data_IF_613478543714
#
_entry.id   IF_613478543714
#
_cell.length_a   1.000
_cell.length_b   1.000
_cell.length_c   1.000
_cell.angle_alpha   90.00
_cell.angle_beta   90.00
_cell.angle_gamma   90.00
#
_symmetry.space_group_name_H-M   'P 1'
#
loop_
_entity.id
_entity.type
_entity.pdbx_description
1 polymer ?
#
# COMPACT_ATOMS: atom_id res chain seq x y z
N UNK A 1 -77.41 -22.61 -34.12
CA UNK A 1 -76.19 -23.23 -34.34
C UNK A 1 -74.69 -22.68 -33.90
N UNK A 2 -73.77 -22.53 -33.62
CA UNK A 2 -72.68 -22.31 -32.56
C UNK A 2 -71.57 -21.21 -33.90
N UNK A 3 -70.95 -20.58 -32.79
CA UNK A 3 -69.17 -19.95 -33.47
C UNK A 3 -69.69 -18.51 -33.16
N UNK A 4 -68.44 -17.84 -32.84
CA UNK A 4 -67.11 -18.14 -32.01
C UNK A 4 -66.63 -16.94 -31.35
N UNK A 5 -66.60 -16.47 -30.00
CA UNK A 5 -65.86 -15.47 -29.70
C UNK A 5 -64.25 -16.28 -29.52
N UNK A 6 -62.94 -15.80 -29.89
CA UNK A 6 -61.36 -15.84 -29.23
C UNK A 6 -61.15 -15.23 -28.08
N UNK A 7 -60.70 -15.80 -27.46
CA UNK A 7 -60.27 -14.92 -25.84
C UNK A 7 -58.94 -15.31 -25.80
N UNK A 8 -58.35 -14.09 -26.13
CA UNK A 8 -56.64 -14.13 -25.97
C UNK A 8 -56.10 -14.53 -24.69
N UNK A 9 -55.58 -15.76 -24.51
CA UNK A 9 -54.93 -16.20 -23.52
C UNK A 9 -53.47 -15.06 -23.27
N UNK A 10 -53.06 -14.62 -21.96
CA UNK A 10 -51.64 -14.12 -22.23
C UNK A 10 -50.85 -15.39 -22.43
N UNK A 11 -49.54 -15.25 -22.75
CA UNK A 11 -48.27 -15.70 -22.94
C UNK A 11 -47.81 -15.39 -21.95
N UNK A 12 -47.35 -16.40 -20.99
CA UNK A 12 -46.43 -16.12 -19.52
C UNK A 12 -44.99 -16.04 -19.95
N UNK A 13 -44.71 -14.83 -19.58
CA UNK A 13 -42.74 -15.14 -19.74
C UNK A 13 -42.07 -15.67 -19.07
N UNK A 14 -42.55 -16.14 -17.97
CA UNK A 14 -42.55 -16.79 -16.83
C UNK A 14 -41.61 -18.69 -16.80
N UNK A 15 -41.42 -18.98 -18.05
CA UNK A 15 -41.15 -19.78 -17.91
C UNK A 15 -39.32 -19.99 -18.70
N UNK A 16 -38.82 -18.91 -19.18
CA UNK A 16 -37.51 -19.03 -19.85
C UNK A 16 -36.19 -18.12 -18.42
N UNK A 17 -36.87 -18.11 -17.61
CA UNK A 17 -35.79 -17.58 -16.45
C UNK A 17 -35.70 -18.69 -15.18
N UNK A 18 -36.28 -20.36 -15.48
CA UNK A 18 -35.79 -20.91 -14.56
C UNK A 18 -34.68 -22.18 -15.04
N UNK A 19 -34.42 -21.77 -16.27
CA UNK A 19 -33.09 -22.88 -16.73
C UNK A 19 -31.72 -22.30 -16.55
N UNK A 20 -31.60 -21.04 -15.94
CA UNK A 20 -30.30 -20.78 -16.05
C UNK A 20 -29.53 -20.99 -15.07
N UNK A 21 -30.38 -21.41 -13.74
CA UNK A 21 -29.92 -21.47 -12.43
C UNK A 21 -29.59 -22.40 -11.97
N UNK A 22 -29.30 -23.62 -12.21
CA UNK A 22 -28.59 -24.86 -11.04
C UNK A 22 -27.36 -24.77 -10.74
N UNK A 23 -27.02 -24.89 -9.66
CA UNK A 23 -25.90 -24.94 -8.86
C UNK A 23 -24.98 -26.18 -9.16
N UNK A 24 -24.21 -26.86 -10.01
CA UNK A 24 -23.63 -28.04 -9.83
C UNK A 24 -22.04 -27.64 -8.44
N UNK A 25 -21.66 -28.69 -8.19
CA UNK A 25 -21.23 -28.99 -7.00
C UNK A 25 -19.43 -29.09 -7.90
N UNK A 26 -18.35 -28.16 -7.65
CA UNK A 26 -17.13 -27.75 -8.20
C UNK A 26 -16.41 -29.49 -7.37
N UNK A 27 -16.68 -30.50 -8.34
CA UNK A 27 -15.74 -31.72 -8.10
C UNK A 27 -14.12 -31.60 -8.51
N UNK A 28 -13.72 -31.77 -7.12
CA UNK A 28 -11.69 -31.44 -6.86
C UNK A 28 -11.66 -32.41 -8.08
N UNK A 29 -10.39 -31.83 -9.39
CA UNK A 29 -9.23 -32.38 -9.83
C UNK A 29 -8.48 -31.94 -10.07
N UNK A 30 -7.20 -32.80 -8.86
CA UNK A 30 -5.82 -32.37 -9.33
C UNK A 30 -5.48 -33.71 -10.24
N UNK A 31 -5.19 -33.51 -11.08
CA UNK A 31 -4.30 -34.20 -11.98
C UNK A 31 -2.71 -34.61 -10.90
N UNK A 32 -2.77 -36.29 -11.02
CA UNK A 32 -1.52 -36.95 -10.54
C UNK A 32 -0.72 -37.17 -11.11
N UNK A 33 0.65 -35.79 -10.96
CA UNK A 33 2.25 -36.06 -11.64
C UNK A 33 2.43 -37.42 -11.82
N UNK A 34 2.93 -38.09 -12.70
CA UNK A 34 4.02 -39.07 -12.93
C UNK A 34 5.25 -39.35 -13.07
N UNK A 35 5.44 -39.26 -12.19
CA UNK A 35 7.14 -39.20 -12.49
C UNK A 35 7.71 -40.28 -13.61
N UNK A 36 7.89 -40.15 -14.70
CA UNK A 36 8.78 -40.68 -15.78
C UNK A 36 10.30 -40.41 -16.15
N UNK A 37 11.21 -41.05 -15.33
CA UNK A 37 12.82 -40.59 -15.52
C UNK A 37 13.17 -41.14 -16.85
N UNK A 38 13.41 -40.34 -17.98
CA UNK A 38 14.07 -40.51 -19.02
C UNK A 38 15.44 -40.23 -18.66
N UNK A 39 16.29 -40.57 -18.97
CA UNK A 39 17.69 -40.67 -19.10
C UNK A 39 17.94 -40.44 -20.31
N UNK A 40 18.51 -39.07 -20.97
CA UNK A 40 19.26 -39.42 -22.50
C UNK A 40 20.81 -38.94 -21.78
N UNK A 41 21.51 -39.46 -22.40
CA UNK A 41 22.79 -39.27 -22.68
C UNK A 41 23.63 -38.20 -23.36
N UNK A 42 24.62 -37.60 -23.40
CA UNK A 42 25.63 -36.96 -23.41
C UNK A 42 26.22 -36.84 -25.07
N UNK A 43 26.57 -36.14 -25.38
CA UNK A 43 27.48 -35.67 -26.90
C UNK A 43 28.01 -34.50 -27.25
N UNK A 44 28.99 -33.75 -27.75
CA UNK A 44 29.24 -32.41 -27.23
C UNK A 44 28.96 -31.33 -28.53
N UNK A 45 28.48 -29.90 -27.80
CA UNK A 45 28.71 -29.26 -29.10
C UNK A 45 29.85 -28.11 -29.02
N UNK A 46 30.74 -28.19 -29.94
CA UNK A 46 31.60 -27.44 -30.36
C UNK A 46 31.42 -25.65 -30.35
N UNK A 47 32.35 -25.36 -29.73
CA UNK A 47 32.68 -23.50 -29.36
C UNK A 47 32.69 -23.01 -31.13
N UNK A 48 31.76 -21.82 -31.38
CA UNK A 48 31.94 -21.26 -31.86
C UNK A 48 31.71 -19.48 -31.80
N UNK A 49 32.64 -19.05 -31.52
CA UNK A 49 33.00 -17.11 -30.90
C UNK A 49 32.57 -16.63 -31.92
N UNK A 50 30.91 -15.90 -31.60
CA UNK A 50 30.49 -14.55 -32.54
C UNK A 50 30.22 -13.75 -31.34
N UNK A 51 30.99 -12.83 -31.35
CA UNK A 51 30.97 -11.22 -30.79
C UNK A 51 29.93 -10.73 -31.09
N UNK A 52 29.24 -10.53 -29.99
CA UNK A 52 27.71 -9.51 -30.60
C UNK A 52 28.11 -8.31 -29.17
N UNK A 53 28.28 -7.17 -28.90
CA UNK A 53 28.46 -6.15 -28.41
C UNK A 53 27.39 -6.47 -27.59
N UNK A 54 27.67 -6.96 -26.09
CA UNK A 54 26.56 -6.43 -25.20
C UNK A 54 26.62 -5.21 -24.60
N UNK A 55 25.72 -3.94 -24.99
CA UNK A 55 25.58 -3.37 -24.10
C UNK A 55 25.76 -3.79 -22.21
N UNK A 56 26.48 -2.61 -21.85
CA UNK A 56 26.41 -2.91 -20.62
C UNK A 56 25.10 -2.20 -20.19
N UNK A 57 24.62 -3.30 -19.66
CA UNK A 57 23.06 -2.78 -18.44
C UNK A 57 24.23 -2.65 -17.16
N UNK A 58 23.91 -1.12 -17.03
CA UNK A 58 24.47 -0.44 -15.31
C UNK A 58 23.80 -1.43 -14.15
N UNK A 59 24.48 -2.46 -14.33
CA UNK A 59 23.90 -2.90 -12.59
C UNK A 59 24.32 -2.38 -11.60
N UNK A 60 23.58 -2.13 -10.78
CA UNK A 60 23.74 -1.62 -9.59
C UNK A 60 24.93 -2.13 -8.52
N UNK A 61 26.08 -2.26 -8.78
CA UNK A 61 27.23 -2.57 -7.88
C UNK A 61 27.01 -1.99 -6.66
N UNK A 62 26.22 -2.96 -5.69
CA UNK A 62 26.01 -2.43 -4.44
C UNK A 62 27.45 -3.17 -4.06
N UNK A 63 28.49 -1.98 -2.84
CA UNK A 63 29.97 -2.37 -2.16
C UNK A 63 29.03 -3.72 -1.35
N UNK A 64 30.34 -4.19 -0.74
CA UNK A 64 30.15 -5.10 0.62
C UNK A 64 29.88 -3.88 2.02
N UNK A 65 30.70 -3.10 1.53
CA UNK A 65 30.10 -2.04 2.63
C UNK A 65 28.47 -1.49 2.92
N UNK A 66 28.02 -1.19 1.18
CA UNK A 66 26.88 -0.66 1.52
C UNK A 66 25.89 -1.66 1.88
N UNK A 67 26.09 -3.17 1.40
CA UNK A 67 25.30 -4.10 2.37
C UNK A 67 25.46 -4.70 3.55
N UNK A 68 26.26 -4.79 4.15
CA UNK A 68 27.14 -4.50 5.69
C UNK A 68 25.75 -2.85 6.21
N UNK A 69 26.09 -2.09 5.80
CA UNK A 69 25.20 -0.65 6.44
C UNK A 69 24.01 -0.53 5.91
N UNK A 70 23.13 -0.84 5.01
CA UNK A 70 22.09 -0.97 4.27
C UNK A 70 21.52 -2.22 4.17
N UNK A 71 21.80 -3.13 3.94
CA UNK A 71 21.19 -3.98 2.98
C UNK A 71 20.84 -5.13 4.30
N UNK A 72 20.78 -6.31 4.27
CA UNK A 72 19.99 -7.57 4.78
C UNK A 72 21.35 -8.30 5.91
N UNK A 73 22.28 -7.83 6.18
CA UNK A 73 23.53 -8.15 7.31
C UNK A 73 23.35 -6.91 8.08
N UNK A 74 22.38 -5.84 8.61
CA UNK A 74 22.39 -4.63 9.13
C UNK A 74 22.32 -4.92 10.65
N UNK A 75 23.23 -4.34 11.70
CA UNK A 75 22.95 -5.20 13.25
C UNK A 75 22.18 -4.74 13.78
N UNK A 76 21.09 -3.62 13.81
CA UNK A 76 19.63 -3.33 14.01
C UNK A 76 18.48 -4.19 13.09
N UNK A 77 18.80 -5.00 12.57
CA UNK A 77 17.46 -6.39 11.86
C UNK A 77 17.14 -6.29 13.08
N UNK A 78 16.03 -6.85 12.90
CA UNK A 78 15.10 -7.87 14.43
C UNK A 78 15.53 -7.20 15.87
N UNK A 79 15.59 -6.38 15.82
CA UNK A 79 15.23 -5.33 16.99
C UNK A 79 14.03 -4.79 17.78
N UNK A 80 13.65 -4.69 16.65
CA UNK A 80 12.22 -4.29 16.80
C UNK A 80 11.42 -5.20 16.73
N UNK A 81 10.22 -4.93 17.39
CA UNK A 81 8.86 -5.17 17.24
C UNK A 81 8.34 -4.63 15.94
N UNK A 82 8.01 -5.92 15.03
CA UNK A 82 7.12 -5.50 14.14
C UNK A 82 5.86 -5.26 14.07
N UNK A 83 5.12 -6.42 14.97
CA UNK A 83 3.22 -6.15 15.45
C UNK A 83 3.08 -4.94 15.45
N UNK A 84 2.09 -4.28 14.68
CA UNK A 84 1.45 -3.16 15.37
C UNK A 84 1.80 -1.81 14.82
N UNK A 85 3.32 -2.54 14.24
CA UNK A 85 3.61 -1.12 13.38
C UNK A 85 3.21 0.27 12.29
N UNK A 86 1.80 -1.11 11.70
CA UNK A 86 1.37 -0.33 10.49
C UNK A 86 0.31 0.60 11.42
N UNK A 87 0.35 1.70 10.42
CA UNK A 87 -0.03 2.81 10.95
C UNK A 87 -1.55 2.42 10.22
N UNK A 88 -2.70 2.51 11.05
CA UNK A 88 -4.10 2.07 10.16
C UNK A 88 -4.88 2.51 9.00
N UNK A 89 -5.29 1.78 8.39
CA UNK A 89 -6.14 2.65 6.92
C UNK A 89 -6.70 1.07 6.44
N UNK A 90 -7.56 1.95 5.57
CA UNK A 90 -8.83 0.98 5.02
C UNK A 90 -8.70 1.04 3.79
N UNK A 91 -8.12 2.05 2.94
CA UNK A 91 -7.85 1.99 1.27
C UNK A 91 -6.45 2.16 0.96
N UNK A 92 -6.14 0.97 0.16
CA UNK A 92 -4.91 1.54 -0.75
C UNK A 92 -5.09 1.67 -2.00
N UNK A 93 -4.19 3.31 -2.42
CA UNK A 93 -4.36 3.64 -3.78
C UNK A 93 -2.75 3.75 -4.14
N UNK A 94 -2.30 2.93 -5.24
CA UNK A 94 -1.64 3.05 -5.92
C UNK A 94 -1.43 3.88 -7.34
N UNK A 95 -0.84 4.73 -7.76
CA UNK A 95 -0.65 5.45 -8.73
C UNK A 95 0.97 4.64 -9.34
N UNK A 96 0.65 4.04 -10.38
CA UNK A 96 1.89 3.95 -11.61
C UNK A 96 2.43 5.18 -11.83
N UNK A 97 3.65 5.42 -11.90
CA UNK A 97 4.42 6.43 -12.52
C UNK A 97 5.72 6.40 -12.54
N UNK A 98 6.57 6.10 -14.37
CA UNK A 98 8.21 6.32 -13.75
C UNK A 98 8.30 5.09 -13.48
N UNK A 99 10.06 4.84 -13.40
CA UNK A 99 10.83 3.80 -12.67
C UNK A 99 11.40 4.70 -11.20
N UNK A 100 11.56 3.10 -10.46
CA UNK A 100 11.55 3.60 -9.20
C UNK A 100 13.08 4.12 -8.45
N UNK A 101 13.86 4.17 -10.15
CA UNK A 101 15.32 4.37 -10.34
C UNK A 101 15.39 6.24 -10.47
N UNK A 102 14.29 6.83 -11.19
CA UNK A 102 14.06 8.12 -11.38
C UNK A 102 13.34 9.04 -10.02
N UNK A 103 12.66 8.19 -9.82
CA UNK A 103 12.36 9.34 -8.20
C UNK A 103 12.53 9.91 -7.33
N UNK A 104 12.43 11.43 -7.38
CA UNK A 104 13.13 12.58 -6.28
C UNK A 104 12.95 11.75 -5.31
N UNK A 105 13.47 12.62 -3.83
CA UNK A 105 12.96 11.92 -2.73
C UNK A 105 11.66 11.82 -1.84
N UNK A 106 10.86 13.22 -2.87
CA UNK A 106 9.39 12.93 -2.81
C UNK A 106 8.84 13.33 -4.04
N UNK A 107 8.71 12.01 -4.07
CA UNK A 107 7.66 11.78 -5.54
C UNK A 107 6.48 12.33 -5.89
N UNK A 108 5.42 12.30 -4.57
CA UNK A 108 4.26 12.82 -4.43
C UNK A 108 4.24 14.48 -4.03
N UNK A 109 5.71 15.11 -3.71
CA UNK A 109 5.74 16.43 -3.39
C UNK A 109 6.70 17.36 -4.61
N UNK A 110 6.85 16.89 -5.05
CA UNK A 110 7.85 16.81 -6.43
C UNK A 110 7.53 17.85 -7.38
N UNK A 111 7.79 19.10 -8.28
CA UNK A 111 7.64 20.05 -8.96
C UNK A 111 7.74 19.49 -10.01
N UNK A 112 8.76 18.56 -10.48
CA UNK A 112 8.96 17.90 -11.51
C UNK A 112 8.05 16.86 -12.37
N UNK A 113 7.42 16.27 -11.19
CA UNK A 113 6.55 15.34 -10.98
C UNK A 113 5.11 15.63 -11.17
N UNK A 114 4.05 16.32 -11.26
CA UNK A 114 2.68 17.05 -11.34
C UNK A 114 1.89 16.37 -10.99
N UNK A 115 1.33 14.58 -11.62
CA UNK A 115 0.40 14.01 -11.48
C UNK A 115 0.91 13.53 -10.19
N UNK A 116 1.60 12.79 -10.04
CA UNK A 116 1.38 12.42 -8.18
C UNK A 116 1.68 13.41 -7.37
N UNK A 117 2.12 14.44 -7.46
CA UNK A 117 2.01 15.59 -6.62
C UNK A 117 0.47 16.49 -6.53
N UNK A 118 0.20 16.66 -7.60
CA UNK A 118 -1.78 16.65 -7.89
C UNK A 118 -2.44 15.31 -7.20
N UNK A 119 -1.93 14.59 -7.33
CA UNK A 119 -2.92 13.47 -7.07
C UNK A 119 -2.78 13.24 -5.28
N UNK A 120 -1.68 13.18 -4.80
CA UNK A 120 -1.71 13.34 -3.49
C UNK A 120 -2.11 14.65 -2.37
N UNK A 121 -1.98 15.55 -3.63
CA UNK A 121 -2.58 17.07 -2.93
C UNK A 121 -4.07 16.99 -2.93
N UNK A 122 -4.84 16.18 -4.49
CA UNK A 122 -6.14 15.97 -4.14
C UNK A 122 -6.70 15.63 -2.89
N UNK A 123 -6.14 14.25 -2.67
CA UNK A 123 -6.01 13.40 -1.63
C UNK A 123 -6.01 13.80 -0.05
N UNK A 124 -5.26 14.88 -0.40
CA UNK A 124 -4.82 15.41 1.37
C UNK A 124 -5.94 16.41 1.90
N UNK A 125 -6.41 17.25 0.48
CA UNK A 125 -7.59 18.54 0.55
C UNK A 125 -9.16 17.57 0.82
N UNK A 126 -9.27 16.58 0.15
CA UNK A 126 -10.33 16.24 0.23
C UNK A 126 -10.48 15.01 1.45
N UNK A 127 -9.83 14.71 2.22
CA UNK A 127 -9.28 13.78 3.02
C UNK A 127 -10.75 13.83 4.35
N UNK A 128 -11.08 14.83 4.15
CA UNK A 128 -12.07 14.71 5.22
C UNK A 128 -13.69 14.36 5.29
N UNK A 129 -13.57 14.43 3.47
CA UNK A 129 -15.44 13.86 2.86
C UNK A 129 -14.83 12.00 2.39
N UNK A 130 -13.88 11.78 2.45
CA UNK A 130 -13.63 9.89 2.49
C UNK A 130 -14.00 9.86 3.14
N UNK A 131 -15.15 8.43 2.92
CA UNK A 131 -15.55 7.44 3.81
C UNK A 131 -14.03 6.71 4.26
N UNK A 132 -13.22 6.56 3.67
CA UNK A 132 -12.02 5.35 4.35
C UNK A 132 -10.95 5.98 4.32
N UNK A 133 -10.49 5.71 5.58
CA UNK A 133 -8.78 6.30 5.16
C UNK A 133 -7.93 5.79 4.52
N UNK A 134 -7.93 6.52 3.36
CA UNK A 134 -6.63 6.35 2.39
C UNK A 134 -5.33 6.39 2.32
N UNK A 135 -5.03 5.76 1.75
CA UNK A 135 -3.23 5.60 1.92
C UNK A 135 -3.03 5.97 0.08
N UNK A 136 -1.98 6.73 -0.37
CA UNK A 136 -1.87 6.84 -1.67
C UNK A 136 -0.27 6.54 -1.38
N UNK A 137 0.21 5.45 -2.46
CA UNK A 137 1.56 4.84 -2.79
C UNK A 137 2.24 5.13 -4.21
N UNK A 138 3.23 5.49 -4.41
CA UNK A 138 3.95 5.66 -6.35
C UNK A 138 4.25 3.97 -6.52
N UNK A 139 4.02 3.28 -7.74
CA UNK A 139 4.63 1.93 -7.72
C UNK A 139 4.95 2.21 -9.47
N UNK A 140 5.73 1.17 -9.54
CA UNK A 140 6.38 1.94 -10.73
C UNK A 140 6.09 0.79 -11.91
N UNK A 141 5.79 1.12 -13.08
CA UNK A 141 5.39 0.57 -13.75
C UNK A 141 5.78 -1.07 -14.61
N UNK A 142 4.57 -1.65 -14.66
CA UNK A 142 5.47 -2.99 -15.25
C UNK A 142 5.11 -4.02 -16.28
N UNK A 143 5.53 -4.11 -17.02
CA UNK A 143 5.29 -5.13 -18.11
C UNK A 143 4.25 -6.14 -17.70
N UNK A 144 4.67 -6.79 -16.81
CA UNK A 144 3.62 -7.73 -16.50
C UNK A 144 1.96 -7.88 -16.29
N UNK A 145 2.14 -6.37 -15.65
CA UNK A 145 0.72 -6.25 -15.56
C UNK A 145 0.46 -5.39 -16.41
N UNK A 146 1.05 -5.05 -17.77
CA UNK A 146 0.44 -4.03 -18.50
C UNK A 146 0.67 -2.58 -17.54
N UNK A 147 1.10 -2.53 -17.11
CA UNK A 147 0.88 -1.06 -15.88
C UNK A 147 1.53 0.62 -16.50
N UNK A 148 0.79 1.01 -17.00
CA UNK A 148 1.33 2.04 -17.58
C UNK A 148 1.66 3.91 -16.49
N UNK A 149 2.01 4.88 -16.77
CA UNK A 149 2.49 5.96 -16.20
C UNK A 149 0.65 6.13 -16.07
N UNK A 150 0.32 6.61 -15.23
CA UNK A 150 -1.24 6.76 -14.78
C UNK A 150 -2.31 6.23 -14.70
N UNK A 151 -1.92 4.96 -14.55
CA UNK A 151 -2.46 3.69 -13.92
C UNK A 151 -2.67 3.95 -12.82
N UNK A 152 -4.20 3.58 -11.89
CA UNK A 152 -4.42 3.92 -10.65
C UNK A 152 -4.86 2.19 -10.23
N UNK A 153 -4.14 1.45 -9.32
CA UNK A 153 -4.69 0.52 -8.59
C UNK A 153 -5.04 1.02 -7.48
N UNK A 154 -6.57 0.33 -6.77
CA UNK A 154 -7.46 0.53 -5.82
C UNK A 154 -7.25 -1.00 -4.96
N UNK A 155 -7.15 -0.91 -4.00
CA UNK A 155 -7.15 -1.93 -3.26
C UNK A 155 -8.13 -1.45 -1.72
N UNK A 156 -9.16 -2.58 -1.17
CA UNK A 156 -9.27 -3.63 -1.56
C UNK A 156 -10.60 -3.92 -2.60
N UNK A 157 -10.64 -2.51 -3.20
CA UNK A 157 -11.73 -3.08 -4.27
C UNK A 157 -11.29 -3.51 -5.30
N UNK A 158 -10.56 -3.93 -5.52
CA UNK A 158 -9.55 -5.12 -6.84
C UNK A 158 -9.77 -4.63 -8.45
N UNK A 159 -9.67 -3.02 -8.31
CA UNK A 159 -9.56 -1.85 -9.46
C UNK A 159 -8.46 -1.67 -9.70
N UNK A 160 -8.99 -1.21 -11.35
CA UNK A 160 -7.85 -0.57 -12.37
C UNK A 160 -8.42 0.65 -12.53
N UNK A 161 -7.81 1.65 -12.70
CA UNK A 161 -8.20 3.08 -13.67
C UNK A 161 -6.92 2.92 -14.57
N UNK A 162 -7.31 3.35 -15.81
CA UNK A 162 -6.50 3.27 -17.06
C UNK A 162 -5.84 4.96 -17.02
N UNK A 163 -4.95 5.19 -17.01
CA UNK A 163 -4.27 6.76 -17.48
C UNK A 163 -5.09 7.69 -17.03
N UNK A 164 -4.54 8.25 -15.50
CA UNK A 164 -5.02 9.10 -15.04
C UNK A 164 -4.33 10.23 -15.90
N UNK A 165 -4.99 11.44 -15.90
CA UNK A 165 -4.20 12.79 -16.45
C UNK A 165 -4.06 14.00 -14.79
N UNK A 166 -3.28 15.01 -15.19
CA UNK A 166 -3.46 16.06 -14.82
C UNK A 166 -4.37 16.91 -14.62
N UNK A 167 -5.28 16.26 -15.41
CA UNK A 167 -6.15 17.45 -16.04
C UNK A 167 -7.76 16.48 -15.00
N UNK A 168 -8.00 15.67 -14.60
CA UNK A 168 -8.69 14.27 -14.62
C UNK A 168 -8.25 14.02 -12.87
N UNK A 169 -7.54 14.96 -12.06
CA UNK A 169 -7.12 14.33 -10.98
C UNK A 169 -8.05 14.92 -9.96
N UNK A 170 -9.11 16.23 -9.80
CA UNK A 170 -10.13 16.63 -9.14
C UNK A 170 -11.47 15.79 -9.45
N UNK A 171 -11.40 15.21 -10.80
CA UNK A 171 -12.38 14.42 -10.95
C UNK A 171 -12.60 12.94 -10.65
N UNK A 172 -11.31 12.72 -10.79
CA UNK A 172 -11.27 11.13 -10.23
C UNK A 172 -11.41 11.07 -8.66
N UNK A 173 -10.85 12.17 -7.65
CA UNK A 173 -11.04 11.96 -6.25
C UNK A 173 -12.57 12.41 -5.95
N UNK A 174 -12.96 13.04 -6.82
CA UNK A 174 -14.45 13.02 -6.28
C UNK A 174 -15.15 12.05 -6.98
N UNK A 175 -15.06 11.13 -7.89
CA UNK A 175 -16.12 10.09 -8.29
C UNK A 175 -15.61 9.16 -7.54
N UNK A 176 -14.73 8.74 -7.30
CA UNK A 176 -14.05 7.21 -6.70
C UNK A 176 -13.68 7.51 -5.28
N UNK A 177 -13.36 8.62 -5.26
CA UNK A 177 -12.23 8.30 -3.87
C UNK A 177 -13.09 9.03 -2.50
N UNK A 178 -13.87 9.70 -2.57
CA UNK A 178 -15.48 10.46 -2.37
C UNK A 178 -16.60 10.25 -2.23
N UNK A 179 -16.87 10.07 -3.23
CA UNK A 179 -18.57 9.45 -4.10
C UNK A 179 -18.73 7.67 -3.95
N UNK A 180 -17.32 7.23 -4.14
CA UNK A 180 -17.53 5.80 -4.42
C UNK A 180 -18.42 5.02 -5.67
N UNK A 181 -18.34 6.39 -6.76
CA UNK A 181 -18.77 5.56 -8.05
C UNK A 181 -17.47 5.67 -8.98
N UNK A 182 -17.58 4.63 -10.08
CA UNK A 182 -16.68 4.53 -11.04
C UNK A 182 -16.47 5.94 -11.46
N UNK A 183 -15.03 6.20 -11.87
CA UNK A 183 -14.50 7.29 -12.56
C UNK A 183 -15.24 7.65 -14.18
N UNK A 184 -16.03 8.13 -13.88
CA UNK A 184 -16.68 8.76 -15.45
C UNK A 184 -15.60 8.87 -16.83
N UNK A 185 -14.76 9.10 -16.65
CA UNK A 185 -13.47 9.70 -18.05
C UNK A 185 -12.85 8.63 -18.16
N UNK A 186 -13.09 7.61 -16.93
CA UNK A 186 -11.64 6.72 -17.31
C UNK A 186 -11.93 5.35 -17.76
N UNK A 187 -11.42 4.82 -18.13
CA UNK A 187 -10.89 3.07 -18.47
C UNK A 187 -11.49 2.35 -17.12
N UNK A 188 -12.01 1.53 -16.53
CA UNK A 188 -12.24 0.62 -15.03
C UNK A 188 -12.05 -1.22 -15.36
N UNK A 189 -11.29 -1.11 -14.74
CA UNK A 189 -10.81 -2.92 -14.85
C UNK A 189 -10.75 -3.50 -13.70
N UNK A 190 -10.87 -5.15 -13.40
CA UNK A 190 -11.23 -5.80 -12.48
C UNK A 190 -9.42 -6.32 -12.57
N UNK A 191 -8.85 -6.12 -11.08
CA UNK A 191 -7.82 -6.97 -10.98
C UNK A 191 -8.09 -7.93 -10.51
N UNK A 192 -6.89 -9.04 -11.57
CA UNK A 192 -7.17 -10.59 -10.89
C UNK A 192 -5.81 -11.27 -10.37
N UNK A 193 -5.38 -12.00 -9.62
CA UNK A 193 -4.57 -12.32 -8.77
C UNK A 193 -3.92 -11.67 -7.77
N UNK A 194 -2.42 -11.74 -7.00
CA UNK A 194 -2.20 -11.39 -5.89
C UNK A 194 -0.72 -10.14 -6.32
N UNK A 195 -0.74 -9.32 -5.68
CA UNK A 195 -0.07 -8.31 -6.00
C UNK A 195 1.00 -8.13 -4.84
N UNK A 196 2.06 -8.00 -5.10
CA UNK A 196 3.15 -7.85 -4.16
C UNK A 196 3.92 -6.61 -4.50
N UNK A 197 4.08 -5.61 -3.63
CA UNK A 197 4.97 -4.31 -3.65
C UNK A 197 6.16 -4.07 -2.84
N UNK A 198 7.49 -3.91 -3.29
CA UNK A 198 8.43 -4.34 -2.80
C UNK A 198 8.91 -2.89 -2.76
N UNK A 199 9.66 -1.82 -1.38
CA UNK A 199 9.60 -0.37 -1.35
C UNK A 199 11.03 -0.27 -1.94
N UNK A 200 11.79 0.01 -2.95
CA UNK A 200 12.87 0.28 -3.78
C UNK A 200 13.44 1.85 -3.84
N UNK A 201 12.50 2.59 -2.83
CA UNK A 201 12.80 4.15 -3.42
C UNK A 201 13.75 4.23 -2.76
N UNK A 202 15.05 4.54 -3.47
CA UNK A 202 16.37 4.77 -3.00
C UNK A 202 16.88 6.57 -2.77
N UNK A 203 16.10 7.05 -3.57
CA UNK A 203 16.29 8.92 -3.37
C UNK A 203 15.85 9.21 -1.98
N UNK A 204 14.87 8.36 -1.39
CA UNK A 204 14.38 8.61 -0.10
C UNK A 204 15.01 7.73 1.26
N UNK A 205 15.41 6.71 1.10
CA UNK A 205 15.93 5.96 1.91
C UNK A 205 16.99 4.60 1.30
N UNK A 206 18.31 5.04 1.46
CA UNK A 206 19.07 4.01 1.21
C UNK A 206 19.10 2.21 1.61
N UNK A 207 18.36 2.20 2.54
CA UNK A 207 18.07 0.86 2.61
C UNK A 207 17.09 0.29 1.97
N UNK A 208 15.67 0.57 1.20
CA UNK A 208 15.01 0.76 0.59
C UNK A 208 15.63 0.64 -0.40
N UNK A 209 16.62 1.15 -1.16
CA UNK A 209 17.13 1.02 -2.64
C UNK A 209 18.26 -0.43 -2.69
N UNK A 210 18.62 -0.16 -1.49
CA UNK A 210 19.80 -1.26 -1.66
C UNK A 210 18.92 -2.62 -1.22
N UNK A 211 17.53 -3.01 -0.45
CA UNK A 211 17.00 -4.13 -0.40
C UNK A 211 16.35 -4.59 -1.68
N UNK A 212 15.13 -3.56 -2.01
CA UNK A 212 14.49 -3.49 -2.77
C UNK A 212 14.36 -4.61 -4.23
N UNK A 213 15.56 -3.86 -4.94
CA UNK A 213 16.14 -4.04 -5.80
C UNK A 213 15.83 -5.76 -6.03
N UNK A 214 16.93 -6.24 -5.14
CA UNK A 214 17.46 -7.68 -4.91
C UNK A 214 15.87 -8.31 -3.92
N UNK A 215 14.82 -7.65 -3.89
CA UNK A 215 13.62 -8.65 -3.00
C UNK A 215 13.00 -9.03 -4.55
N UNK A 216 12.94 -7.76 -5.34
CA UNK A 216 12.11 -7.86 -6.83
C UNK A 216 12.74 -8.85 -7.89
N UNK A 217 14.01 -9.45 -8.09
CA UNK A 217 14.74 -9.92 -8.10
C UNK A 217 14.17 -11.55 -7.68
N UNK A 218 14.55 -11.79 -6.68
CA UNK A 218 14.35 -13.07 -6.02
C UNK A 218 12.76 -13.34 -6.07
N UNK A 219 12.11 -12.22 -5.97
CA UNK A 219 10.36 -12.91 -6.20
C UNK A 219 10.64 -13.07 -7.53
N UNK A 220 10.94 -12.56 -8.46
CA UNK A 220 11.16 -12.58 -10.27
C UNK A 220 11.40 -14.59 -10.19
N UNK A 221 12.46 -14.53 -9.57
CA UNK A 221 13.18 -16.10 -9.86
C UNK A 221 12.16 -16.60 -9.74
N UNK A 222 11.43 -16.73 -8.43
CA UNK A 222 10.67 -17.82 -7.42
C UNK A 222 9.56 -18.36 -8.10
N UNK A 223 8.99 -16.73 -8.76
CA UNK A 223 7.50 -17.21 -9.10
C UNK A 223 7.84 -18.01 -10.48
N UNK A 224 8.71 -17.40 -11.36
CA UNK A 224 8.92 -18.18 -12.61
C UNK A 224 9.29 -20.03 -12.25
N UNK A 225 9.92 -19.79 -11.06
CA UNK A 225 10.48 -21.33 -10.96
C UNK A 225 9.19 -22.13 -10.54
N UNK A 226 8.32 -21.42 -9.47
CA UNK A 226 6.46 -22.05 -9.39
C UNK A 226 6.19 -21.79 -10.19
N UNK A 227 5.77 -21.40 -11.47
CA UNK A 227 5.04 -21.09 -12.51
C UNK A 227 3.98 -20.45 -12.41
N UNK A 228 3.96 -19.25 -11.29
CA UNK A 228 3.25 -18.33 -10.43
C UNK A 228 2.79 -16.94 -11.61
N UNK A 229 3.42 -17.18 -12.55
CA UNK A 229 3.98 -15.68 -13.88
C UNK A 229 2.20 -14.90 -13.98
N UNK A 230 1.40 -16.00 -14.16
CA UNK A 230 0.27 -15.24 -14.50
C UNK A 230 -0.84 -15.03 -13.24
N UNK A 231 -0.14 -15.38 -11.85
CA UNK A 231 -1.44 -15.14 -10.90
C UNK A 231 -0.57 -14.50 -9.73
N UNK A 232 1.04 -13.78 -9.87
CA UNK A 232 1.14 -13.38 -8.47
C UNK A 232 2.22 -12.18 -9.55
N UNK A 233 2.28 -10.78 -9.15
CA UNK A 233 2.45 -9.88 -9.97
C UNK A 233 3.39 -8.85 -8.99
N UNK A 234 4.52 -9.21 -9.50
CA UNK A 234 5.48 -7.69 -8.38
C UNK A 234 6.11 -6.77 -8.94
N UNK A 235 5.76 -5.62 -8.28
CA UNK A 235 6.20 -4.93 -8.70
C UNK A 235 7.09 -3.47 -7.35
N UNK A 236 7.94 -2.53 -7.60
CA UNK A 236 8.87 -1.72 -6.87
C UNK A 236 7.51 -0.38 -6.47
N UNK A 237 7.35 0.07 -5.43
CA UNK A 237 6.89 0.82 -5.10
C UNK A 237 7.96 2.09 -3.72
N UNK A 238 7.34 3.33 -3.40
CA UNK A 238 7.77 4.57 -3.02
C UNK A 238 7.63 4.42 -1.86
N UNK A 239 8.13 5.27 -0.83
CA UNK A 239 8.90 5.19 0.11
C UNK A 239 7.41 4.85 1.25
N UNK A 240 7.31 3.46 1.61
CA UNK A 240 5.67 2.98 2.57
C UNK A 240 5.85 3.61 4.00
N UNK A 241 7.01 3.92 4.54
CA UNK A 241 7.34 4.19 5.78
C UNK A 241 7.79 2.61 6.25
N UNK A 242 8.32 3.19 7.51
CA UNK A 242 9.17 2.56 8.44
C UNK A 242 10.58 2.00 8.03
N UNK A 243 11.76 2.83 7.34
CA UNK A 243 12.47 2.33 6.82
C UNK A 243 13.57 1.66 7.91
N UNK A 244 13.84 1.84 9.18
CA UNK A 244 14.46 1.00 10.26
C UNK A 244 13.56 -0.77 10.06
N UNK A 245 12.83 -1.13 9.54
CA UNK A 245 12.01 -2.34 8.89
C UNK A 245 12.65 -2.75 7.34
N UNK A 246 13.08 -1.95 7.09
CA UNK A 246 13.55 -1.98 5.42
C UNK A 246 13.93 -3.66 4.68
N UNK A 247 13.37 -4.01 3.73
CA UNK A 247 12.94 -4.98 3.55
C UNK A 247 11.15 -5.20 3.88
N UNK A 248 10.71 -3.65 2.99
CA UNK A 248 9.26 -3.83 3.54
C UNK A 248 8.64 -4.24 1.75
N UNK A 249 7.64 -5.29 2.23
CA UNK A 249 7.07 -5.84 1.57
C UNK A 249 5.39 -5.43 1.70
N UNK A 250 4.47 -5.51 0.77
CA UNK A 250 3.38 -5.34 0.79
C UNK A 250 2.27 -6.33 0.28
N UNK A 251 1.64 -7.44 0.28
CA UNK A 251 1.03 -8.53 -0.38
C UNK A 251 -0.36 -8.41 -0.18
N UNK A 252 -1.00 -7.95 -1.07
CA UNK A 252 -2.92 -7.99 -1.43
C UNK A 252 -3.05 -9.25 -2.14
N UNK A 253 -3.76 -9.88 -1.17
CA UNK A 253 -4.68 -11.65 -1.89
C UNK A 253 -5.74 -11.93 -1.23
N UNK A 254 -6.76 -12.42 -1.75
CA UNK A 254 -7.91 -12.59 -0.86
C UNK A 254 -7.57 -13.62 -0.27
N UNK A 255 -8.09 -13.08 0.95
CA UNK A 255 -8.41 -14.08 2.29
C UNK A 255 -9.27 -15.30 2.10
N UNK A 256 -9.64 -16.28 3.47
CA UNK A 256 -10.24 -17.62 3.11
C UNK A 256 -11.58 -16.90 2.97
N UNK A 257 -11.79 -15.93 3.81
CA UNK A 257 -13.44 -15.16 3.49
C UNK A 257 -13.89 -14.62 2.72
N UNK A 258 -12.76 -14.18 1.25
CA UNK A 258 -13.16 -13.73 0.25
C UNK A 258 -12.97 -12.04 0.13
N UNK A 259 -11.99 -11.87 1.15
CA UNK A 259 -11.88 -10.50 1.81
C UNK A 259 -10.43 -10.21 1.15
N UNK A 260 -10.52 -9.19 0.52
CA UNK A 260 -8.71 -8.95 0.30
C UNK A 260 -8.32 -8.17 1.41
N UNK A 261 -7.12 -8.83 1.83
CA UNK A 261 -6.03 -8.80 2.73
C UNK A 261 -4.92 -7.90 1.79
N UNK A 262 -4.36 -6.77 2.68
CA UNK A 262 -3.01 -6.29 2.16
C UNK A 262 -2.40 -6.13 3.86
N UNK A 263 -1.13 -7.30 3.78
CA UNK A 263 -0.66 -7.51 4.67
C UNK A 263 0.91 -7.06 4.47
N UNK A 264 1.63 -6.62 5.39
CA UNK A 264 2.32 -5.77 5.63
C UNK A 264 3.32 -6.78 6.23
N UNK A 265 4.65 -6.34 5.52
CA UNK A 265 6.16 -7.27 6.15
C UNK A 265 6.98 -6.03 5.98
N UNK A 266 7.88 -6.53 7.19
CA UNK A 266 9.10 -5.82 7.76
C UNK A 266 10.78 -6.90 7.62
N UNK A 267 11.68 -6.35 7.57
CA UNK A 267 12.89 -6.79 7.52
C UNK A 267 13.09 -8.48 7.20
N UNK A 268 12.24 -8.31 5.46
CA UNK A 268 11.88 -9.56 4.77
C UNK A 268 13.37 -9.56 3.68
N UNK A 269 14.00 -10.42 3.88
CA UNK A 269 15.12 -11.01 3.68
C UNK A 269 15.06 -12.21 2.23
N UNK A 270 15.96 -12.03 1.35
CA UNK A 270 16.52 -13.51 0.30
C UNK A 270 15.54 -14.56 0.39
N UNK A 271 15.97 -14.88 1.99
CA UNK A 271 15.46 -16.36 2.24
C UNK A 271 14.08 -16.57 2.46
N UNK A 272 13.23 -15.16 2.78
CA UNK A 272 11.94 -15.28 3.34
C UNK A 272 10.73 -15.39 2.29
N UNK A 273 11.85 -14.99 0.70
CA UNK A 273 11.13 -15.00 -0.46
C UNK A 273 9.78 -16.43 -0.53
N UNK A 274 10.45 -17.48 -0.45
CA UNK A 274 9.99 -18.66 -0.80
C UNK A 274 8.77 -19.24 0.40
N UNK A 275 8.89 -18.65 1.74
CA UNK A 275 8.32 -18.52 2.62
C UNK A 275 6.96 -17.95 2.33
N UNK A 276 7.14 -16.85 1.85
CA UNK A 276 6.21 -15.91 1.76
C UNK A 276 5.34 -16.52 0.42
N UNK A 277 6.07 -17.01 -0.59
CA UNK A 277 5.49 -17.32 -1.90
C UNK A 277 4.42 -19.00 -1.15
N UNK A 278 4.87 -19.56 -0.29
CA UNK A 278 4.58 -20.75 0.02
C UNK A 278 3.30 -20.78 1.02
N UNK A 279 3.64 -19.98 2.01
CA UNK A 279 2.62 -19.58 3.15
C UNK A 279 1.97 -18.63 2.91
N UNK A 280 2.15 -17.45 3.07
CA UNK A 280 1.21 -16.36 2.57
C UNK A 280 0.47 -16.57 1.08
N UNK A 281 1.02 -16.55 0.11
CA UNK A 281 0.37 -16.72 -1.43
C UNK A 281 -0.24 -17.86 -1.64
N UNK A 282 0.35 -19.32 -1.21
CA UNK A 282 -0.31 -20.90 -1.58
C UNK A 282 -1.47 -20.73 -0.34
N UNK A 283 -1.13 -21.11 1.07
CA UNK A 283 -2.09 -21.12 1.68
C UNK A 283 -2.63 -19.86 2.77
N UNK A 284 -2.25 -18.12 2.46
CA UNK A 284 -2.98 -17.29 2.93
C UNK A 284 -2.50 -17.26 4.26
N UNK A 285 -1.79 -18.12 5.39
CA UNK A 285 -0.93 -17.93 5.81
C UNK A 285 0.33 -16.92 6.28
N UNK A 286 0.10 -16.05 7.38
CA UNK A 286 0.47 -14.94 8.03
C UNK A 286 1.88 -15.66 8.40
N UNK A 287 2.66 -14.62 8.57
CA UNK A 287 4.24 -14.86 9.23
C UNK A 287 4.76 -13.67 9.71
N UNK A 288 4.18 -14.44 11.36
CA UNK A 288 4.58 -13.33 12.36
C UNK A 288 5.82 -13.19 13.08
N UNK A 289 6.76 -13.59 12.01
CA UNK A 289 8.19 -13.18 12.87
C UNK A 289 8.63 -12.01 11.76
N UNK A 290 7.72 -11.48 10.71
CA UNK A 290 8.12 -10.35 9.88
C UNK A 290 6.91 -9.46 9.74
N UNK A 291 5.78 -9.59 10.29
CA UNK A 291 4.64 -9.46 9.64
C UNK A 291 3.91 -7.73 10.65
N UNK A 292 4.01 -6.71 9.88
CA UNK A 292 4.00 -5.36 10.62
C UNK A 292 2.25 -5.34 10.68
N UNK A 293 1.20 -5.80 10.12
CA UNK A 293 -0.02 -5.19 10.02
C UNK A 293 -1.03 -5.65 8.95
N UNK A 294 -2.59 -5.32 9.14
CA UNK A 294 -2.70 -5.57 7.96
C UNK A 294 -3.62 -4.28 7.34
N UNK A 295 -4.31 -3.71 6.27
CA UNK A 295 -4.86 -2.80 5.91
C UNK A 295 -6.46 -3.47 6.34
N UNK A 296 -6.75 -2.20 6.82
CA UNK A 296 -8.74 -2.49 7.02
C UNK A 296 -8.44 -3.11 8.91
N UNK A 297 -7.36 -3.44 9.00
CA UNK A 297 -7.19 -4.48 10.85
C UNK A 297 -7.44 -3.19 11.47
N UNK A 298 -8.53 -3.49 12.52
CA UNK A 298 -8.63 -2.41 14.01
C UNK A 298 -7.13 -3.19 14.70
N UNK A 299 -6.66 -2.21 15.89
CA UNK A 299 -5.44 -2.77 16.65
C UNK A 299 -5.91 -3.98 17.33
N UNK A 300 -7.39 -3.85 17.80
CA UNK A 300 -7.58 -5.12 18.65
C UNK A 300 -7.68 -6.20 18.29
N UNK A 301 -7.78 -6.47 16.54
CA UNK A 301 -6.92 -7.60 15.94
C UNK A 301 -5.84 -8.03 15.64
N UNK A 302 -4.49 -6.86 15.65
CA UNK A 302 -3.53 -7.11 15.16
C UNK A 302 -2.67 -7.99 16.77
N UNK A 303 -3.40 -7.61 17.66
CA UNK A 303 -2.76 -8.58 19.17
C UNK A 303 -3.46 -9.75 19.21
N UNK A 304 -4.61 -10.31 18.35
CA UNK A 304 -5.19 -11.56 18.51
C UNK A 304 -4.61 -12.97 17.83
N UNK A 305 -3.77 -12.83 17.23
CA UNK A 305 -2.98 -13.92 16.60
C UNK A 305 -2.37 -14.63 17.31
N UNK A 306 -2.80 -15.54 17.69
CA UNK A 306 -2.88 -16.55 18.75
C UNK A 306 -1.41 -17.35 19.16
N UNK A 307 -1.15 -16.40 20.05
CA UNK A 307 -0.18 -17.04 21.35
C UNK A 307 -0.79 -19.21 21.36
N UNK A 308 -0.18 -19.90 20.89
CA UNK A 308 -0.90 -21.12 21.53
C UNK A 308 -1.03 -21.71 22.77
N UNK A 309 -2.10 -21.36 23.23
CA UNK A 309 -2.89 -22.20 24.82
C UNK A 309 -2.54 -23.21 24.52
N UNK A 310 -1.66 -23.84 25.63
CA UNK A 310 -0.85 -24.93 26.18
C UNK A 310 -1.80 -25.38 27.32
N UNK A 311 -2.79 -26.81 26.98
CA UNK A 311 -3.61 -27.38 27.90
C UNK A 311 -3.70 -27.29 29.03
N UNK A 312 -4.66 -26.98 29.98
CA UNK A 312 -4.75 -27.54 31.79
C UNK A 312 -3.43 -28.57 32.12
N UNK A 313 -2.92 -28.54 32.89
CA UNK A 313 -2.40 -29.67 33.69
C UNK A 313 -3.07 -29.64 35.12
N UNK A 314 -3.88 -30.00 36.03
CA UNK A 314 -3.82 -30.18 37.29
C UNK A 314 -3.60 -28.99 38.71
N UNK A 315 -4.92 -29.18 39.23
CA UNK A 315 -4.77 -28.27 41.05
C UNK A 315 -3.94 -29.23 41.07
N UNK A 316 -2.78 -28.58 42.61
CA UNK A 316 -2.29 -28.87 43.98
C UNK A 316 -2.61 -27.00 44.29
N UNK A 317 -3.38 -27.25 45.56
CA UNK A 317 -3.77 -25.66 46.56
C UNK A 317 -2.04 -26.25 47.00
N UNK A 318 -1.57 -24.79 47.61
CA UNK A 318 -1.25 -24.49 49.14
C UNK A 318 -0.97 -23.13 49.39
N UNK A 319 -1.37 -22.66 49.98
CA UNK A 319 -1.65 -21.25 50.59
C UNK A 319 -0.47 -20.92 50.99
N UNK A 320 0.40 -19.50 50.71
CA UNK A 320 0.94 -18.77 51.79
C UNK A 320 1.52 -17.54 51.08
N UNK A 321 0.54 -16.77 51.52
CA UNK A 321 1.52 -15.09 51.48
C UNK A 321 2.44 -15.03 52.59
N UNK A 322 3.47 -14.25 52.37
CA UNK A 322 3.51 -12.62 52.63
C UNK A 322 3.47 -11.31 51.75
N UNK A 323 3.14 -10.38 52.09
CA UNK A 323 3.77 -8.75 51.45
C UNK A 323 5.12 -9.14 51.72
N UNK A 324 5.88 -8.08 50.99
CA UNK A 324 6.15 -6.57 51.31
C UNK A 324 6.01 -6.10 50.05
N UNK A 325 6.07 -4.82 50.80
CA UNK A 325 6.21 -3.29 50.19
C UNK A 325 7.70 -2.78 49.76
N UNK A 326 7.94 -2.42 48.57
CA UNK A 326 9.31 -1.89 48.16
C UNK A 326 8.87 -0.39 47.33
N UNK A 327 9.06 0.69 47.29
CA UNK A 327 8.76 1.83 47.09
C UNK A 327 9.66 2.29 46.06
N UNK A 328 10.48 2.40 44.89
CA UNK A 328 11.02 3.08 44.16
C UNK A 328 10.63 3.75 42.95
N UNK A 329 10.53 5.36 43.33
CA UNK A 329 10.46 6.37 42.27
C UNK A 329 11.90 5.79 41.50
N UNK A 330 12.41 5.92 40.28
CA UNK A 330 12.71 6.96 39.70
C UNK A 330 12.63 7.00 37.83
N UNK A 331 12.71 7.97 37.51
CA UNK A 331 12.84 8.58 36.34
C UNK A 331 12.26 8.22 35.21
N UNK A 332 11.41 9.32 34.87
CA UNK A 332 10.71 8.89 33.34
C UNK A 332 11.53 9.30 32.25
N UNK A 333 11.18 8.78 31.36
CA UNK A 333 11.25 9.78 29.70
C UNK A 333 10.11 9.24 28.78
N UNK A 334 9.27 9.93 29.11
CA UNK A 334 8.19 9.90 28.27
C UNK A 334 8.04 10.54 26.55
N UNK A 335 8.40 8.93 25.81
CA UNK A 335 8.29 9.23 24.32
C UNK A 335 7.15 9.88 23.77
N UNK A 336 7.16 10.87 23.21
CA UNK A 336 6.13 12.12 22.23
C UNK A 336 5.29 11.12 21.83
N UNK A 337 4.11 10.65 22.25
CA UNK A 337 2.99 10.70 21.04
C UNK A 337 2.83 12.24 20.54
N UNK A 338 3.11 12.33 19.00
CA UNK A 338 2.28 13.61 18.41
C UNK A 338 1.51 12.92 17.85
N UNK A 339 0.12 13.41 17.70
CA UNK A 339 -1.13 13.12 16.77
C UNK A 339 -0.28 13.76 15.44
N UNK A 340 -0.16 13.15 14.40
CA UNK A 340 0.07 13.11 13.16
C UNK A 340 1.32 12.91 13.21
N UNK A 341 0.91 11.68 11.48
CA UNK A 341 2.28 11.56 10.98
C UNK A 341 3.16 12.09 10.01
N UNK A 342 4.64 12.74 10.59
CA UNK A 342 5.27 13.30 9.47
C UNK A 342 7.01 12.67 10.33
N UNK A 343 7.59 12.22 9.92
CA UNK A 343 8.96 12.35 9.92
C UNK A 343 9.94 12.98 10.77
N UNK A 344 10.23 12.00 12.02
CA UNK A 344 11.51 12.24 12.58
C UNK A 344 13.07 11.49 11.84
N UNK A 345 13.70 12.79 11.26
CA UNK A 345 14.85 12.54 10.92
C UNK A 345 15.53 13.93 11.25
N UNK A 346 16.28 14.11 12.48
CA UNK A 346 17.62 15.12 12.29
C UNK A 346 18.25 14.70 11.80
N UNK A 347 19.10 15.87 10.89
CA UNK A 347 20.88 15.49 10.46
C UNK A 347 21.62 16.35 11.53
N UNK A 348 22.83 16.01 11.76
CA UNK A 348 23.60 16.52 12.12
C UNK A 348 24.59 17.42 11.49
N UNK A 349 24.95 18.84 11.91
CA UNK A 349 26.19 19.48 11.48
C UNK A 349 26.26 20.73 10.12
N UNK A 350 25.23 21.66 10.29
CA UNK A 350 25.72 23.05 9.47
C UNK A 350 25.62 24.01 10.43
N UNK A 351 27.01 24.53 10.74
CA UNK A 351 27.13 25.82 11.92
C UNK A 351 26.32 26.83 11.22
N UNK A 352 25.96 27.66 13.21
CA UNK A 352 25.28 28.73 13.65
C UNK A 352 25.42 30.17 12.90
N UNK A 353 24.71 30.66 12.07
CA UNK A 353 24.69 32.02 12.72
C UNK A 353 22.82 32.48 13.68
N UNK A 354 23.22 33.01 14.79
CA UNK A 354 22.08 33.20 15.46
C UNK A 354 21.64 34.87 15.07
N UNK A 355 19.91 34.68 15.07
CA UNK A 355 19.12 35.63 15.42
C UNK A 355 18.11 35.27 15.68
N UNK A 356 18.52 36.29 16.98
CA UNK A 356 17.41 35.77 18.41
C UNK A 356 16.02 36.31 17.87
N UNK A 357 15.16 35.90 18.57
CA UNK A 357 13.80 36.07 19.27
C UNK A 357 13.35 35.23 19.69
N UNK A 358 12.87 35.26 20.92
CA UNK A 358 12.09 33.83 21.78
C UNK A 358 10.94 33.95 21.89
N UNK A 359 10.32 32.72 21.72
CA UNK A 359 9.40 32.10 22.68
C UNK A 359 8.23 33.14 22.97
N UNK A 360 6.74 32.86 22.18
CA UNK A 360 5.62 33.37 22.90
C UNK A 360 4.77 32.94 21.59
N UNK A 361 4.28 31.55 21.83
CA UNK A 361 2.56 31.28 21.58
C UNK A 361 2.08 30.13 22.34
N UNK A 362 1.87 30.67 23.53
CA UNK A 362 0.80 30.07 24.37
C UNK A 362 -0.98 30.58 23.73
N UNK A 363 -1.86 29.67 23.35
CA UNK A 363 -3.48 29.73 22.94
C UNK A 363 -3.63 31.37 22.40
N UNK A 364 -4.24 31.11 21.16
CA UNK A 364 -5.10 32.19 20.35
C UNK A 364 -6.02 31.31 19.94
N UNK A 365 -7.09 31.47 20.68
CA UNK A 365 -8.49 31.69 19.98
C UNK A 365 -9.06 32.97 20.28
N UNK A 366 -9.11 33.54 18.94
CA UNK A 366 -9.97 34.94 18.27
C UNK A 366 -10.56 34.79 17.60
N UNK A 367 -12.34 34.22 17.82
CA UNK A 367 -13.25 34.66 17.02
C UNK A 367 -13.63 36.01 16.90
N UNK A 368 -13.54 37.49 17.43
CA UNK A 368 -14.14 38.62 17.15
C UNK A 368 -13.52 39.46 16.17
N UNK A 369 -12.30 38.88 16.03
CA UNK A 369 -11.37 39.81 15.01
C UNK A 369 -11.53 39.78 13.66
N UNK A 370 -11.70 38.47 13.14
CA UNK A 370 -12.47 38.09 11.85
C UNK A 370 -13.82 38.69 11.50
N UNK A 371 -14.57 38.73 12.38
CA UNK A 371 -16.13 38.90 12.16
C UNK A 371 -16.22 41.04 11.69
N UNK A 372 -15.05 41.51 12.74
CA UNK A 372 -14.93 43.27 12.19
C UNK A 372 -14.17 42.82 11.13
N UNK A 373 -13.25 42.56 10.89
CA UNK A 373 -12.82 42.91 9.78
C UNK A 373 -13.71 42.79 8.21
N UNK A 374 -14.71 41.27 8.39
CA UNK A 374 -15.77 41.34 7.43
C UNK A 374 -16.27 42.22 7.32
N UNK A 375 -17.16 42.89 8.49
CA UNK A 375 -18.09 43.86 8.17
C UNK A 375 -17.56 45.25 7.81
N UNK A 376 -16.06 45.51 8.08
CA UNK A 376 -15.60 46.55 7.45
C UNK A 376 -15.03 46.77 6.02
N UNK A 377 -14.75 45.37 5.53
CA UNK A 377 -15.35 44.89 4.10
C UNK A 377 -16.23 45.21 3.01
N UNK A 378 -17.31 44.80 3.60
CA UNK A 378 -18.14 44.74 3.37
C UNK A 378 -19.57 46.11 2.86
N UNK A 379 -18.80 47.48 3.72
CA UNK A 379 -19.32 48.30 4.43
C UNK A 379 -18.58 49.09 3.06
N UNK A 380 -17.30 49.05 3.08
CA UNK A 380 -16.48 49.65 2.12
C UNK A 380 -17.03 49.47 0.35
N UNK A 381 -17.11 48.20 0.12
CA UNK A 381 -17.52 47.84 -0.88
C UNK A 381 -19.09 48.11 -1.55
N UNK A 382 -20.17 48.37 -0.29
CA UNK A 382 -21.42 49.07 -0.65
C UNK A 382 -20.84 50.32 -0.80
N UNK A 383 -20.46 51.41 -0.42
CA UNK A 383 -19.96 53.14 -0.08
C UNK A 383 -18.85 52.99 -1.66
N UNK A 384 -18.25 52.11 -2.06
CA UNK A 384 -17.65 51.86 -3.77
C UNK A 384 -18.40 51.81 -4.56
N UNK A 385 -19.40 51.22 -4.27
CA UNK A 385 -20.93 50.43 -5.67
C UNK A 385 -21.55 52.03 -5.37
N UNK A 386 -22.33 52.48 -4.52
CA UNK A 386 -22.99 53.56 -4.05
C UNK A 386 -22.17 54.85 -5.39
N UNK A 387 -20.50 55.24 -4.51
CA UNK A 387 -19.63 56.24 -5.08
C UNK A 387 -19.93 55.90 -6.40
N UNK A 388 -19.97 54.98 -7.58
CA UNK A 388 -19.67 54.67 -8.52
C UNK A 388 -21.14 54.64 -9.67
N UNK A 389 -22.47 54.58 -8.77
CA UNK A 389 -23.57 54.32 -9.00
C UNK A 389 -24.22 56.13 -8.97
N UNK A 390 -24.17 57.15 -8.24
CA UNK A 390 -23.96 58.52 -8.28
C UNK A 390 -23.17 58.96 -9.06
N UNK A 391 -22.28 58.55 -9.87
CA UNK A 391 -21.18 59.05 -10.53
C UNK A 391 -22.27 58.74 -12.27
N UNK A 392 -22.65 57.43 -12.23
CA UNK A 392 -23.24 57.13 -13.57
C UNK A 392 -24.86 57.77 -14.01
N UNK A 393 -25.26 58.95 -13.00
CA UNK A 393 -26.26 59.64 -13.33
C UNK A 393 -25.86 61.16 -12.93
#
# INVERSE_FOLDING_TARGET
>A
MRIRRPTRTLSSITQIYLLLYSPKPLTKYLPKVSHKTSFFSHLPFHSSLCSTMAGESESFSTTAEDTAKYGFERGDMYQSNLAGTLDPYERHVFLCYKSHESWPTRVEDSDSDPLPKLLASAIKARKGDMNLKTKLTICEGSNDLKLSDGDVLIFPDMILYRGLKESDVDSFVEDVLVSGKPWLSGVQEELTGLYVFVCSHNNRDRRCGVCGPILIEKFKEEIELKELKNQVFVTACSHVGGHKYAGNVIIFSAASDGKIAGNWYGYVTPNDVLELLDKQIGKGEIIDRIWRGQMGATAEEAEKVEEPKLSNGTNVNSNEQPQETGTKEKTGTGCCQGANGFSCCRDENVEKKVGAFSCWMEKMEHRPVLTTIAVVGAVATVALAYGLYRRAR
#
